data_IF_064032815773
#
_entry.id   IF_064032815773
#
_cell.length_a   1.000
_cell.length_b   1.000
_cell.length_c   1.000
_cell.angle_alpha   90.00
_cell.angle_beta   90.00
_cell.angle_gamma   90.00
#
_symmetry.space_group_name_H-M   'P 1'
#
loop_
_entity.id
_entity.type
_entity.pdbx_description
1 polymer ?
#
# COMPACT_ATOMS: atom_id res chain seq x y z
N UNK A 1 6.25 5.77 -20.91
CA UNK A 1 6.66 5.16 -19.65
C UNK A 1 5.87 5.25 -18.75
N UNK A 2 5.20 3.69 -18.73
CA UNK A 2 4.10 3.58 -17.47
C UNK A 2 4.86 3.97 -15.75
N UNK A 3 4.24 4.92 -15.00
CA UNK A 3 4.48 5.35 -13.96
C UNK A 3 3.84 4.38 -12.63
N UNK A 4 4.56 4.46 -12.16
CA UNK A 4 4.46 3.68 -10.41
C UNK A 4 4.63 4.12 -9.33
N UNK A 5 3.68 4.02 -8.73
CA UNK A 5 4.08 4.56 -6.53
C UNK A 5 4.11 3.26 -5.68
N UNK A 6 5.10 3.93 -5.09
CA UNK A 6 5.34 2.66 -4.13
C UNK A 6 5.54 3.51 -2.87
N UNK A 7 4.37 3.09 -2.04
CA UNK A 7 3.98 3.60 -0.78
C UNK A 7 4.82 2.75 0.37
N UNK A 8 5.46 3.53 1.43
CA UNK A 8 6.51 2.88 2.31
C UNK A 8 8.00 2.05 1.70
N UNK A 9 8.28 3.27 0.38
CA UNK A 9 8.90 2.77 -0.38
C UNK A 9 10.44 2.70 0.66
N UNK A 10 10.78 3.83 1.78
CA UNK A 10 11.85 3.40 2.46
C UNK A 10 11.93 2.38 3.61
N UNK A 11 10.60 1.02 3.62
CA UNK A 11 10.94 -0.26 4.11
C UNK A 11 11.76 -0.98 3.51
N UNK A 12 11.42 -2.37 4.46
CA UNK A 12 12.11 -2.84 3.39
C UNK A 12 12.22 -3.99 2.10
N UNK A 13 10.68 -4.10 2.39
CA UNK A 13 10.05 -4.74 1.11
C UNK A 13 9.81 -3.51 0.14
N UNK A 14 9.35 -2.16 0.41
CA UNK A 14 9.46 -1.27 -0.97
C UNK A 14 10.64 -0.61 -1.44
N UNK A 15 11.63 -0.58 -0.47
CA UNK A 15 12.80 -0.57 -1.51
C UNK A 15 13.55 -1.62 -2.38
N UNK A 16 12.98 -3.11 -2.37
CA UNK A 16 13.60 -3.82 -2.97
C UNK A 16 12.37 -3.73 -4.28
N UNK A 17 11.26 -3.09 -3.97
CA UNK A 17 9.89 -3.37 -5.02
C UNK A 17 10.63 -2.00 -5.82
N UNK A 18 11.12 -1.00 -5.53
CA UNK A 18 11.93 0.13 -5.76
C UNK A 18 12.45 -0.38 -6.95
N UNK A 19 13.88 -0.61 -6.36
CA UNK A 19 14.76 -1.01 -7.26
C UNK A 19 14.49 -2.12 -8.50
N UNK A 20 13.94 -2.86 -8.00
CA UNK A 20 12.77 -4.25 -9.37
C UNK A 20 11.99 -3.07 -10.44
N UNK A 21 11.56 -2.14 -10.30
CA UNK A 21 10.72 -1.46 -10.78
C UNK A 21 11.49 -0.50 -11.38
N UNK A 22 12.84 0.20 -11.40
CA UNK A 22 13.63 0.96 -12.02
C UNK A 22 14.64 -0.37 -12.84
N UNK A 23 14.60 -1.55 -12.61
CA UNK A 23 15.33 -2.11 -13.61
C UNK A 23 14.15 -2.75 -14.47
N UNK A 24 13.11 -2.41 -14.35
CA UNK A 24 12.04 -2.31 -15.39
C UNK A 24 11.62 -1.42 -16.20
N UNK A 25 12.37 -0.31 -15.99
CA UNK A 25 12.20 0.98 -16.64
C UNK A 25 10.99 1.55 -16.71
N UNK A 26 9.98 1.36 -15.22
CA UNK A 26 9.32 2.29 -14.61
C UNK A 26 9.57 3.65 -15.00
N UNK A 27 8.71 4.93 -14.57
CA UNK A 27 9.19 6.07 -14.19
C UNK A 27 8.61 5.99 -12.86
N UNK A 28 9.22 5.63 -11.26
CA UNK A 28 9.54 5.23 -10.52
C UNK A 28 8.88 6.52 -9.00
N UNK A 29 8.04 6.41 -8.60
CA UNK A 29 7.40 7.40 -7.40
C UNK A 29 7.48 6.61 -6.37
N UNK A 30 8.36 7.16 -5.47
CA UNK A 30 8.66 6.48 -3.83
C UNK A 30 7.36 7.80 -2.98
N UNK A 31 6.98 6.85 -2.53
CA UNK A 31 6.06 7.41 -1.50
C UNK A 31 6.23 7.22 -0.25
N UNK A 32 6.77 8.49 0.76
CA UNK A 32 7.43 8.50 1.96
C UNK A 32 7.17 9.65 3.01
N UNK A 33 6.91 9.07 3.76
CA UNK A 33 6.94 10.64 4.64
C UNK A 33 8.08 11.17 5.26
N UNK A 34 7.85 12.58 5.49
CA UNK A 34 9.11 13.45 5.96
C UNK A 34 10.34 13.33 6.65
N UNK A 35 9.80 12.36 7.68
CA UNK A 35 10.94 11.80 8.22
C UNK A 35 11.13 10.16 8.02
N UNK A 36 11.25 10.19 6.71
CA UNK A 36 11.38 8.84 6.05
C UNK A 36 13.00 8.64 5.98
N UNK A 37 14.12 7.59 6.19
CA UNK A 37 15.31 7.60 6.23
C UNK A 37 15.12 7.12 4.43
N UNK A 38 16.16 7.77 3.57
CA UNK A 38 16.18 7.24 2.18
C UNK A 38 17.90 6.68 1.66
N UNK A 39 18.09 6.30 2.91
CA UNK A 39 19.29 5.28 2.85
C UNK A 39 19.52 3.93 2.04
N UNK A 40 17.89 3.43 1.91
CA UNK A 40 18.29 2.23 0.33
C UNK A 40 17.74 3.40 -0.64
N UNK A 41 17.18 4.40 -1.10
CA UNK A 41 16.67 4.84 -2.10
C UNK A 41 17.65 6.06 -2.88
N UNK A 42 18.79 5.46 -3.57
CA UNK A 42 19.89 6.13 -3.52
C UNK A 42 19.50 6.78 -5.21
N UNK A 43 18.75 5.80 -5.97
CA UNK A 43 19.32 6.08 -7.34
C UNK A 43 18.63 7.58 -7.72
N UNK A 44 19.32 8.07 -8.24
CA UNK A 44 18.57 9.28 -8.97
C UNK A 44 17.66 9.29 -9.56
N UNK A 45 17.15 8.32 -10.67
CA UNK A 45 15.65 8.11 -11.18
C UNK A 45 14.83 8.26 -10.73
N UNK A 46 14.62 8.46 -9.39
CA UNK A 46 13.49 7.88 -8.21
C UNK A 46 13.10 9.17 -8.04
N UNK A 47 11.78 9.52 -8.22
CA UNK A 47 10.94 10.29 -8.02
C UNK A 47 10.38 10.40 -6.43
N UNK A 48 10.29 11.34 -5.66
CA UNK A 48 9.65 11.38 -4.21
C UNK A 48 8.77 11.93 -4.11
N UNK A 49 7.88 11.11 -3.73
CA UNK A 49 6.33 12.50 -3.21
C UNK A 49 6.14 11.93 -1.87
N UNK A 50 5.91 12.83 -0.56
CA UNK A 50 5.70 13.11 0.36
C UNK A 50 4.60 12.67 0.77
N UNK A 51 3.68 11.63 1.78
CA UNK A 51 2.15 11.37 1.80
C UNK A 51 2.09 11.24 2.96
N UNK A 52 0.95 12.03 3.87
CA UNK A 52 0.60 11.95 4.72
C UNK A 52 -0.39 11.14 5.18
N UNK A 53 -0.57 10.13 5.65
CA UNK A 53 -1.75 9.04 5.63
C UNK A 53 -2.79 9.39 6.81
N UNK A 54 -1.85 10.13 7.58
CA UNK A 54 -2.64 10.15 9.23
C UNK A 54 -3.81 11.58 8.98
N UNK A 55 -3.16 12.09 7.92
CA UNK A 55 -4.44 13.42 7.85
C UNK A 55 -4.75 13.68 6.42
N UNK A 56 -5.52 13.37 6.52
CA UNK A 56 -6.51 13.13 4.76
C UNK A 56 -6.64 14.55 4.23
N UNK A 57 -6.38 15.27 4.80
CA UNK A 57 -6.74 17.18 3.89
C UNK A 57 -4.65 17.14 3.38
N UNK A 58 -3.94 16.64 4.48
CA UNK A 58 -2.65 16.48 3.88
C UNK A 58 -2.64 16.04 2.35
N UNK A 59 -2.71 14.42 3.11
CA UNK A 59 -2.59 13.50 1.84
C UNK A 59 -3.42 14.35 0.59
N UNK A 60 -4.78 14.73 0.20
CA UNK A 60 -5.49 15.25 -0.55
C UNK A 60 -4.69 16.29 -1.02
N UNK A 61 -4.21 17.31 -0.36
CA UNK A 61 -2.94 18.30 -0.84
C UNK A 61 -2.18 17.94 -1.84
N UNK A 62 -1.10 17.16 -1.42
CA UNK A 62 -0.26 16.13 -1.81
C UNK A 62 -0.41 15.74 -3.29
N UNK A 63 -1.69 14.43 -3.46
CA UNK A 63 -2.04 14.23 -4.41
C UNK A 63 -2.41 15.25 -5.35
N UNK A 64 -3.26 16.31 -4.92
CA UNK A 64 -3.61 17.16 -5.76
C UNK A 64 -2.68 18.10 -6.78
N UNK A 65 -1.77 18.45 -5.86
CA UNK A 65 -0.27 18.80 -6.31
C UNK A 65 0.49 17.58 -6.97
N UNK A 66 0.70 16.57 -6.99
CA UNK A 66 1.14 15.65 -8.13
C UNK A 66 0.22 15.64 -9.28
N UNK A 67 -1.17 15.30 -9.05
CA UNK A 67 -2.12 15.48 -10.14
C UNK A 67 -2.25 16.42 -11.17
N UNK A 68 -1.45 17.48 -10.62
CA UNK A 68 -1.54 18.79 -11.26
C UNK A 68 -0.13 19.05 -12.69
N UNK A 69 0.61 18.02 -12.21
CA UNK A 69 1.97 17.74 -13.18
C UNK A 69 1.99 16.78 -14.02
N UNK A 70 1.27 15.01 -13.12
CA UNK A 70 1.61 14.25 -13.75
C UNK A 70 0.09 13.04 -13.92
N UNK A 71 -0.89 13.97 -13.61
CA UNK A 71 -2.19 13.67 -13.65
C UNK A 71 -2.72 12.31 -12.91
N UNK A 72 -2.34 10.67 -13.43
CA UNK A 72 -2.53 10.11 -12.24
C UNK A 72 -1.40 8.62 -12.40
N UNK A 73 -0.87 7.72 -11.59
CA UNK A 73 0.08 6.88 -11.66
C UNK A 73 -0.87 5.73 -12.55
N UNK A 74 -0.19 4.92 -13.31
CA UNK A 74 -0.55 3.85 -14.07
C UNK A 74 -0.75 2.34 -13.10
N UNK A 75 0.30 2.48 -12.11
CA UNK A 75 0.37 1.25 -11.24
C UNK A 75 0.34 1.95 -9.79
N UNK A 76 0.42 1.42 -8.92
CA UNK A 76 0.59 1.71 -7.31
C UNK A 76 0.68 0.48 -6.37
N UNK A 77 1.63 0.51 -5.94
CA UNK A 77 2.05 -1.29 -4.96
C UNK A 77 1.87 -0.30 -3.24
N UNK A 78 0.88 -0.48 -2.81
CA UNK A 78 0.74 -0.22 -1.05
C UNK A 78 1.51 -1.22 -0.64
N UNK A 79 2.49 -0.48 0.79
CA UNK A 79 3.88 -1.71 1.11
C UNK A 79 3.80 -0.77 2.32
N UNK A 80 3.03 0.69 2.54
CA UNK A 80 2.65 1.40 4.06
C UNK A 80 1.87 0.33 4.67
N UNK A 81 2.45 0.50 5.91
CA UNK A 81 1.77 -0.09 7.20
C UNK A 81 2.94 -0.44 7.80
N UNK A 82 2.03 -1.19 9.24
CA UNK A 82 3.29 -0.98 10.63
C UNK A 82 2.62 -2.97 10.79
N UNK A 83 4.19 -3.44 11.22
CA UNK A 83 4.17 -4.58 11.96
C UNK A 83 4.23 -5.19 13.17
N UNK A 84 4.78 -4.06 13.70
CA UNK A 84 4.71 -3.80 15.54
C UNK A 84 4.61 -2.90 15.71
N UNK A 85 3.66 -2.84 16.84
CA UNK A 85 3.28 -1.30 17.99
C UNK A 85 2.79 -2.22 18.66
N UNK A 86 3.22 -1.25 20.00
CA UNK A 86 2.80 -1.49 21.83
C UNK A 86 1.12 -1.44 21.79
N UNK A 87 0.23 -0.89 20.87
CA UNK A 87 -0.88 -0.54 21.34
C UNK A 87 -1.54 -1.45 19.76
N UNK A 88 -2.60 -2.05 20.23
CA UNK A 88 -3.42 -2.79 19.29
C UNK A 88 -3.79 -1.96 18.46
N UNK A 89 -4.78 -1.57 18.80
CA UNK A 89 -5.58 0.29 18.17
C UNK A 89 -4.76 0.83 17.17
N UNK A 90 -3.45 0.61 17.39
CA UNK A 90 -2.67 1.20 16.52
C UNK A 90 -2.19 0.62 15.07
N UNK A 91 -2.34 -0.85 14.75
CA UNK A 91 -2.56 -1.18 13.91
C UNK A 91 -3.63 -1.60 12.83
N UNK A 92 -4.96 -1.27 13.57
CA UNK A 92 -6.26 -0.83 13.00
C UNK A 92 -6.14 0.76 12.19
N UNK A 93 -5.72 1.16 12.91
CA UNK A 93 -5.57 2.72 12.50
C UNK A 93 -4.16 2.67 11.38
N UNK A 94 -3.24 2.32 11.24
CA UNK A 94 -2.50 2.23 10.62
C UNK A 94 -2.54 1.68 9.34
N UNK A 95 -2.67 0.06 9.37
CA UNK A 95 -2.78 -0.63 8.14
C UNK A 95 -4.36 -0.50 7.64
N UNK A 96 -5.54 0.06 7.90
CA UNK A 96 -7.00 -0.01 7.85
C UNK A 96 -7.19 1.42 7.48
N UNK A 97 -7.58 2.39 8.56
CA UNK A 97 -7.88 3.15 8.19
C UNK A 97 -7.15 4.48 7.38
N UNK A 98 -5.71 4.64 7.45
CA UNK A 98 -4.79 5.08 6.61
C UNK A 98 -4.88 4.26 5.29
N UNK A 99 -5.12 2.91 4.96
CA UNK A 99 -5.43 2.22 3.62
C UNK A 99 -6.31 3.00 2.97
N UNK A 100 -7.85 2.74 3.86
CA UNK A 100 -8.90 3.41 3.43
C UNK A 100 -9.27 5.16 2.96
N UNK A 101 -8.22 6.10 3.69
CA UNK A 101 -8.07 7.12 3.92
C UNK A 101 -7.43 7.57 1.84
N UNK A 102 -6.01 7.07 2.02
CA UNK A 102 -5.86 6.67 0.46
C UNK A 102 -6.48 6.57 -0.75
N UNK A 103 -7.35 5.44 -0.62
CA UNK A 103 -8.17 4.84 -2.00
C UNK A 103 -9.25 5.84 -1.56
N UNK A 104 -10.31 6.46 -0.74
CA UNK A 104 -11.12 7.57 -0.98
C UNK A 104 -10.56 8.74 -1.60
N UNK A 105 -9.15 9.11 -1.19
CA UNK A 105 -8.67 10.20 -1.67
C UNK A 105 -8.21 10.13 -3.30
N UNK A 106 -7.64 8.81 -3.48
CA UNK A 106 -7.79 8.82 -4.86
C UNK A 106 -8.72 8.12 -5.62
N UNK A 107 -9.95 7.92 -5.02
CA UNK A 107 -11.45 8.02 -5.95
C UNK A 107 -11.69 9.28 -6.21
N UNK A 108 -11.88 10.32 -4.99
CA UNK A 108 -12.34 11.59 -5.17
C UNK A 108 -11.49 12.46 -5.89
N UNK A 109 -10.01 11.93 -6.40
CA UNK A 109 -9.32 12.91 -7.33
C UNK A 109 -9.15 11.88 -8.58
N UNK A 110 -9.92 11.08 -9.41
CA UNK A 110 -9.67 10.71 -10.30
C UNK A 110 -8.32 9.99 -10.38
N UNK A 111 -7.96 9.92 -9.80
CA UNK A 111 -7.01 9.51 -9.43
C UNK A 111 -6.23 7.39 -9.55
N UNK A 112 -7.16 6.51 -9.52
CA UNK A 112 -7.38 5.62 -9.61
C UNK A 112 -6.55 4.85 -10.59
N UNK A 113 -5.48 4.19 -10.09
CA UNK A 113 -4.61 3.48 -10.79
C UNK A 113 -5.12 2.29 -12.02
N UNK A 114 -4.60 2.03 -13.16
CA UNK A 114 -5.25 0.46 -13.56
C UNK A 114 -4.79 -0.70 -12.87
N UNK A 115 -4.13 -0.63 -12.08
CA UNK A 115 -3.96 -1.44 -10.81
C UNK A 115 -3.56 -0.98 -10.00
N UNK A 116 -4.25 -1.52 -8.75
CA UNK A 116 -3.35 -1.41 -7.00
C UNK A 116 -3.49 -2.64 -6.64
N UNK A 117 -1.59 -2.70 -6.14
CA UNK A 117 -1.39 -4.27 -5.52
C UNK A 117 -1.29 -3.64 -4.30
N UNK A 118 -2.27 -4.36 -3.32
CA UNK A 118 -1.53 -3.60 -1.93
C UNK A 118 -0.75 -5.14 -1.31
N UNK A 119 0.19 -4.93 -0.11
CA UNK A 119 1.42 -5.84 0.64
C UNK A 119 0.06 -6.55 1.75
N UNK A 120 -0.25 -7.86 1.58
CA UNK A 120 -0.87 -8.05 2.72
C UNK A 120 0.05 -8.95 3.59
N UNK A 121 -0.27 -10.26 4.23
CA UNK A 121 -0.04 -11.13 4.87
C UNK A 121 -0.62 -12.56 5.09
N UNK A 122 0.09 -13.24 5.43
CA UNK A 122 -0.15 -14.80 5.70
C UNK A 122 -1.59 -14.73 7.09
N UNK A 123 -0.66 -13.35 8.29
CA UNK A 123 -1.75 -13.47 9.30
C UNK A 123 -2.92 -13.36 8.94
N UNK A 124 -3.89 -13.38 7.59
CA UNK A 124 -4.77 -13.16 7.57
C UNK A 124 -5.58 -14.40 8.00
N UNK A 125 -4.71 -15.61 7.63
CA UNK A 125 -5.70 -16.52 7.70
C UNK A 125 -5.69 -17.26 9.00
N UNK A 126 -4.44 -16.52 10.13
CA UNK A 126 -4.37 -17.51 11.67
C UNK A 126 -3.46 -18.60 11.34
N UNK A 127 -3.92 -19.11 12.74
CA UNK A 127 -3.25 -20.41 13.23
C UNK A 127 -4.11 -22.18 12.38
N UNK A 128 -4.74 -21.64 11.59
CA UNK A 128 -5.79 -22.94 11.42
C UNK A 128 -5.27 -23.93 10.86
N UNK A 129 -3.58 -23.68 10.19
CA UNK A 129 -3.14 -25.48 9.61
C UNK A 129 -1.99 -25.51 10.35
N UNK A 130 -2.04 -24.71 11.74
CA UNK A 130 -0.44 -24.98 12.38
C UNK A 130 -0.56 -26.51 13.13
N UNK A 131 -1.61 -27.65 13.08
CA UNK A 131 -1.84 -28.75 13.75
C UNK A 131 -1.48 -29.70 12.00
N UNK A 132 -2.05 -29.77 10.95
CA UNK A 132 -1.48 -30.73 10.34
C UNK A 132 -0.94 -30.03 8.94
N UNK A 133 -0.01 -28.74 9.14
CA UNK A 133 1.04 -28.37 8.11
C UNK A 133 0.33 -27.91 6.54
N UNK A 134 -0.88 -28.02 6.45
CA UNK A 134 -1.28 -27.94 5.03
C UNK A 134 -1.20 -26.81 4.43
N UNK A 135 -0.85 -26.45 3.45
CA UNK A 135 -0.77 -25.39 2.57
C UNK A 135 -1.92 -24.30 2.94
N UNK A 136 -1.79 -23.23 2.37
CA UNK A 136 -2.46 -22.26 2.60
C UNK A 136 -3.07 -22.17 0.92
N UNK A 137 -4.74 -22.19 0.69
CA UNK A 137 -5.05 -21.99 -0.83
C UNK A 137 -5.51 -20.94 -1.16
N UNK A 138 -5.99 -20.50 -2.29
CA UNK A 138 -6.72 -19.53 -2.52
C UNK A 138 -8.24 -19.24 -2.13
N UNK A 139 -8.76 -20.62 -1.82
CA UNK A 139 -10.28 -20.72 -1.36
C UNK A 139 -10.62 -20.73 0.08
N UNK A 140 -9.21 -20.65 0.71
CA UNK A 140 -9.16 -20.80 2.19
C UNK A 140 -10.21 -19.28 2.68
N UNK A 141 -11.03 -19.58 4.36
CA UNK A 141 -11.52 -18.81 4.92
C UNK A 141 -10.44 -17.97 5.31
N UNK A 142 -9.71 -16.01 5.78
CA UNK A 142 -9.21 -15.79 6.15
C UNK A 142 -9.65 -15.62 7.76
N UNK A 143 -9.26 -16.16 8.66
CA UNK A 143 -9.46 -16.36 9.88
C UNK A 143 -8.90 -15.60 10.99
N UNK A 144 -8.02 -14.48 11.39
CA UNK A 144 -7.01 -13.92 11.76
C UNK A 144 -6.93 -13.82 13.40
N UNK A 145 -6.08 -14.47 13.83
CA UNK A 145 -6.29 -14.21 15.45
C UNK A 145 -5.40 -13.07 15.89
N UNK A 146 -4.88 -12.37 15.34
CA UNK A 146 -4.22 -11.21 15.69
C UNK A 146 -4.30 -10.15 15.65
N UNK A 147 -4.39 -8.73 16.34
CA UNK A 147 -4.85 -7.23 15.54
C UNK A 147 -3.77 -7.24 14.19
N UNK A 148 -2.71 -7.46 13.59
CA UNK A 148 -2.32 -7.26 13.12
C UNK A 148 -3.25 -7.98 11.51
N UNK A 149 -3.31 -9.66 11.96
CA UNK A 149 -3.75 -10.09 10.83
C UNK A 149 -5.44 -9.25 10.17
N UNK A 150 -6.11 -8.85 11.84
CA UNK A 150 -7.60 -8.53 11.20
C UNK A 150 -7.26 -7.10 10.52
N UNK A 151 -6.06 -6.22 11.03
CA UNK A 151 -6.26 -4.82 10.49
C UNK A 151 -5.81 -4.92 8.95
N UNK A 152 -5.36 -5.93 8.67
CA UNK A 152 -4.41 -6.14 6.92
C UNK A 152 -6.19 -7.02 6.50
N UNK A 153 -6.65 -7.69 7.10
CA UNK A 153 -7.88 -8.27 6.17
C UNK A 153 -8.53 -7.23 6.08
N UNK A 154 -8.95 -6.27 6.73
CA UNK A 154 -10.04 -4.89 7.06
C UNK A 154 -10.08 -4.59 5.70
N UNK A 155 -8.30 -4.30 5.43
CA UNK A 155 -7.97 -3.29 4.00
C UNK A 155 -8.16 -4.45 3.12
N UNK A 156 -7.60 -5.61 3.12
CA UNK A 156 -8.28 -6.04 1.79
C UNK A 156 -9.53 -6.16 1.33
N UNK A 157 -10.18 -6.12 2.42
CA UNK A 157 -11.89 -6.06 1.82
C UNK A 157 -12.33 -4.97 1.20
N UNK A 158 -11.68 -3.99 2.61
CA UNK A 158 -12.08 -2.79 1.79
C UNK A 158 -11.55 -2.17 0.00
N UNK A 159 -10.52 -2.83 -0.07
CA UNK A 159 -10.11 -2.30 -1.21
C UNK A 159 -10.54 -2.97 -2.49
N UNK A 160 -10.83 -4.52 -1.89
CA UNK A 160 -11.90 -5.39 -3.06
C UNK A 160 -13.08 -4.40 -3.02
N UNK A 161 -13.70 -4.16 -1.83
CA UNK A 161 -15.32 -3.50 -2.25
C UNK A 161 -15.11 -2.15 -3.03
N UNK A 162 -13.96 -1.78 -3.46
CA UNK A 162 -13.68 -0.39 -3.89
C UNK A 162 -13.08 0.23 -4.96
N UNK A 163 -12.58 -1.06 -5.59
CA UNK A 163 -11.38 -1.40 -6.57
C UNK A 163 -11.55 -3.08 -7.80
N UNK A 164 -12.71 -3.40 -7.18
CA UNK A 164 -12.93 -4.55 -8.03
C UNK A 164 -14.03 -4.26 -8.90
N UNK A 165 -14.67 -3.10 -9.07
CA UNK A 165 -15.30 -2.42 -10.43
C UNK A 165 -14.28 -1.76 -11.39
N UNK A 166 -12.97 -1.77 -11.22
CA UNK A 166 -12.23 -1.23 -12.04
C UNK A 166 -11.49 -1.93 -13.32
N UNK A 167 -11.83 -3.24 -13.51
CA UNK A 167 -11.38 -4.04 -14.12
C UNK A 167 -11.62 -4.12 -15.40
N UNK A 168 -10.78 -3.65 -16.25
CA UNK A 168 -11.63 -3.54 -17.52
C UNK A 168 -11.75 -5.51 -17.98
N UNK A 169 -13.06 -5.25 -18.13
CA UNK A 169 -13.56 -6.87 -19.25
C UNK A 169 -13.07 -6.85 -20.03
#
# INVERSE_FOLDING_TARGET
MESILITGASGFIGSFIVEEALKRKFGVWAGIRPTSSKKYLKNRKIHFLELDFAHPNELRAQLSGHKGTYNKFDYIIHCAGVTKCPDKNTFDYVNYLQTKYFIDTLKALNMVPKQFIYISTLSVFGPVREKDYSPIEAGDVPMPNTAYGLSKLKAELYIQSCLLYTSPS
#
